data_IF_081823131914
#
_entry.id   IF_081823131914
#
_cell.length_a   1.000
_cell.length_b   1.000
_cell.length_c   1.000
_cell.angle_alpha   90.00
_cell.angle_beta   90.00
_cell.angle_gamma   90.00
#
_symmetry.space_group_name_H-M   'P 1'
#
loop_
_entity.id
_entity.type
_entity.pdbx_description
1 polymer ?
#
# COMPACT_ATOMS: atom_id res chain seq x y z
N UNK A 1 -17.49 48.62 23.87
CA UNK A 1 -16.99 47.39 22.20
C UNK A 1 -15.95 46.46 22.68
N UNK A 2 -15.12 46.65 23.31
CA UNK A 2 -13.94 45.42 23.69
C UNK A 2 -13.86 44.41 23.89
N UNK A 3 -14.72 43.95 24.74
CA UNK A 3 -15.42 43.09 25.77
C UNK A 3 -16.65 42.16 24.25
N UNK A 4 -17.42 42.83 23.24
CA UNK A 4 -17.83 42.13 22.25
C UNK A 4 -16.76 41.47 20.94
N UNK A 5 -15.87 41.95 20.84
CA UNK A 5 -14.71 41.21 19.96
C UNK A 5 -14.05 40.03 20.59
N UNK A 6 -13.85 40.18 21.92
CA UNK A 6 -13.65 38.70 22.52
C UNK A 6 -14.47 37.73 22.35
N UNK A 7 -15.59 37.77 22.50
CA UNK A 7 -16.68 37.02 22.20
C UNK A 7 -16.77 36.17 21.06
N UNK A 8 -16.65 36.90 19.75
CA UNK A 8 -16.33 36.54 18.60
C UNK A 8 -15.24 35.76 18.68
N UNK A 9 -14.09 35.84 18.86
CA UNK A 9 -12.82 34.98 18.83
C UNK A 9 -12.96 33.92 19.33
N UNK A 10 -13.49 33.90 20.52
CA UNK A 10 -13.70 32.53 21.18
C UNK A 10 -14.71 31.39 20.09
N UNK A 11 -15.81 32.05 20.11
CA UNK A 11 -16.44 30.86 18.84
C UNK A 11 -16.12 30.96 17.99
N UNK A 12 -15.22 31.50 17.10
CA UNK A 12 -14.04 30.74 15.70
C UNK A 12 -13.17 29.17 16.75
N UNK A 13 -12.90 28.61 17.25
CA UNK A 13 -12.30 27.82 17.82
C UNK A 13 -12.92 26.55 17.75
N UNK A 14 -13.98 26.62 17.66
CA UNK A 14 -15.03 25.42 18.20
C UNK A 14 -15.70 24.45 17.13
N UNK A 15 -14.86 24.85 15.55
CA UNK A 15 -15.36 24.12 14.23
C UNK A 15 -14.37 23.08 14.05
N UNK A 16 -14.06 22.09 15.07
CA UNK A 16 -13.50 20.90 14.84
C UNK A 16 -13.89 20.33 13.73
N UNK A 17 -13.10 19.79 12.62
CA UNK A 17 -14.24 19.20 11.75
C UNK A 17 -13.83 17.66 12.16
N UNK A 18 -15.09 17.12 12.18
CA UNK A 18 -14.86 15.32 12.78
C UNK A 18 -14.52 15.07 11.44
N UNK A 19 -13.02 14.44 11.59
CA UNK A 19 -12.98 13.79 10.18
C UNK A 19 -13.44 12.03 10.60
N UNK A 20 -14.30 11.93 9.82
CA UNK A 20 -15.04 10.34 9.66
C UNK A 20 -13.97 9.94 8.86
N UNK A 21 -13.58 8.67 9.93
CA UNK A 21 -12.79 7.46 9.72
C UNK A 21 -13.38 6.43 9.39
N UNK A 22 -13.55 5.68 8.26
CA UNK A 22 -14.38 4.51 8.06
C UNK A 22 -13.90 3.23 9.22
N UNK A 23 -13.10 2.33 8.27
CA UNK A 23 -11.77 1.66 8.58
C UNK A 23 -10.73 1.50 8.44
N UNK A 24 -9.69 1.54 9.50
CA UNK A 24 -8.07 1.97 9.13
C UNK A 24 -7.21 0.73 9.29
N UNK A 25 -6.45 0.77 8.52
CA UNK A 25 -5.08 -0.71 8.19
C UNK A 25 -4.11 -0.28 8.78
N UNK A 26 -2.96 -1.38 9.52
CA UNK A 26 -1.93 -0.99 10.01
C UNK A 26 -1.09 -0.71 9.51
N UNK A 27 -1.74 -1.23 8.24
CA UNK A 27 0.10 -0.37 6.99
C UNK A 27 -0.70 -0.54 5.77
N UNK A 28 0.25 -0.29 5.16
CA UNK A 28 0.28 0.33 3.49
C UNK A 28 0.70 -0.86 3.27
N UNK A 29 1.47 -1.82 3.28
CA UNK A 29 1.94 -2.95 2.99
C UNK A 29 2.36 -4.37 4.35
N UNK A 30 2.66 -5.48 4.07
CA UNK A 30 3.08 -6.28 4.87
C UNK A 30 4.40 -7.18 3.81
N UNK A 31 5.01 -7.21 4.98
CA UNK A 31 6.63 -8.08 5.17
C UNK A 31 6.38 -9.20 5.35
N UNK A 32 6.51 -10.63 5.00
CA UNK A 32 6.24 -12.19 5.24
C UNK A 32 7.67 -12.47 4.91
N UNK A 33 8.37 -12.45 6.50
CA UNK A 33 9.94 -13.10 6.39
C UNK A 33 9.56 -14.71 6.45
N UNK A 34 10.40 -15.19 5.25
CA UNK A 34 10.62 -16.53 5.07
C UNK A 34 11.40 -17.24 6.93
N UNK A 35 10.46 -18.43 7.00
CA UNK A 35 10.99 -18.48 8.75
C UNK A 35 9.54 -18.14 9.78
N UNK A 36 9.25 -17.36 9.24
CA UNK A 36 7.92 -17.00 10.37
C UNK A 36 6.97 -17.72 10.19
N UNK A 37 5.95 -17.86 11.72
CA UNK A 37 5.05 -18.83 11.71
C UNK A 37 3.81 -17.87 10.68
N UNK A 38 3.68 -16.46 11.02
CA UNK A 38 2.70 -15.92 10.79
C UNK A 38 3.30 -14.18 10.59
N UNK A 39 2.17 -13.47 10.01
CA UNK A 39 2.38 -11.97 10.46
C UNK A 39 1.37 -11.67 10.32
N UNK A 40 0.86 -10.55 11.20
CA UNK A 40 -0.09 -9.67 11.80
C UNK A 40 -0.43 -8.79 10.88
N UNK A 41 -1.95 -8.44 10.73
CA UNK A 41 -2.06 -6.88 9.71
C UNK A 41 -3.34 -6.84 10.52
N UNK A 42 -3.19 -5.71 11.23
CA UNK A 42 -4.48 -4.81 12.35
C UNK A 42 -5.43 -4.08 11.36
N UNK A 43 -6.55 -3.93 11.76
CA UNK A 43 -8.28 -3.61 10.88
C UNK A 43 -8.69 -2.69 12.35
N UNK A 44 -9.26 -1.66 12.55
CA UNK A 44 -9.54 -1.04 13.16
C UNK A 44 -10.87 -0.10 12.70
N UNK A 45 -12.41 -0.29 13.06
CA UNK A 45 -13.19 0.77 12.64
C UNK A 45 -12.92 1.68 13.34
N UNK A 46 -12.97 2.59 13.11
CA UNK A 46 -13.09 4.03 13.64
C UNK A 46 -14.33 4.75 13.86
N UNK A 47 -15.33 4.21 13.24
CA UNK A 47 -16.59 4.46 13.13
C UNK A 47 -17.21 4.64 14.72
N UNK A 48 -18.19 5.09 15.02
CA UNK A 48 -18.82 5.07 16.44
C UNK A 48 -20.60 4.34 16.20
N UNK A 49 -20.72 4.35 15.35
CA UNK A 49 -22.32 4.02 14.90
C UNK A 49 -22.46 2.71 13.98
N UNK A 50 -21.44 2.57 13.16
CA UNK A 50 -21.83 1.87 11.88
C UNK A 50 -20.49 0.61 11.97
N UNK A 51 -21.32 -0.96 12.69
CA UNK A 51 -20.20 -1.87 12.44
C UNK A 51 -20.12 -2.33 10.78
N UNK A 52 -18.94 -3.08 10.38
CA UNK A 52 -18.66 -3.27 9.18
C UNK A 52 -18.48 -4.64 9.04
N UNK A 53 -18.87 -5.72 8.21
CA UNK A 53 -18.78 -6.60 7.45
C UNK A 53 -17.18 -6.90 6.73
N UNK A 54 -16.35 -7.68 7.29
CA UNK A 54 -14.84 -7.18 6.96
C UNK A 54 -14.56 -8.88 5.86
N UNK A 55 -14.29 -8.69 4.85
CA UNK A 55 -14.11 -9.91 3.99
C UNK A 55 -12.22 -9.95 3.62
N UNK A 56 -11.49 -10.92 3.98
CA UNK A 56 -10.10 -10.48 3.44
C UNK A 56 -9.99 -12.12 2.29
N UNK A 57 -9.03 -11.70 1.88
CA UNK A 57 -8.22 -13.10 0.83
C UNK A 57 -6.98 -12.28 0.45
N UNK A 58 -6.34 -13.34 -0.37
CA UNK A 58 -5.36 -13.19 -0.51
C UNK A 58 -5.15 -13.45 -2.46
N UNK A 59 -4.48 -12.29 -3.35
CA UNK A 59 -4.93 -13.15 -4.71
C UNK A 59 -3.03 -12.92 -5.55
N UNK A 60 -3.03 -13.40 -6.36
CA UNK A 60 -1.76 -13.12 -7.08
C UNK A 60 -1.55 -11.65 -7.66
N UNK A 61 -0.34 -11.69 -7.56
CA UNK A 61 -0.26 -10.21 -8.21
C UNK A 61 -0.58 -10.14 -9.69
N UNK A 62 -0.28 -10.83 -10.38
CA UNK A 62 -0.84 -11.13 -12.09
C UNK A 62 -2.47 -11.88 -11.71
N UNK A 63 -3.22 -10.63 -12.52
CA UNK A 63 -4.76 -11.39 -12.60
C UNK A 63 -5.03 -12.58 -13.63
N UNK A 64 -4.05 -12.45 -14.30
CA UNK A 64 -4.07 -13.96 -15.28
C UNK A 64 -3.21 -15.29 -14.47
N UNK A 65 -2.75 -15.02 -13.50
CA UNK A 65 -2.36 -16.37 -12.89
C UNK A 65 -3.33 -16.79 -11.96
N UNK A 66 -3.78 -17.90 -12.36
CA UNK A 66 -5.02 -18.50 -11.73
C UNK A 66 -4.83 -19.55 -10.70
N UNK A 67 -3.53 -19.28 -10.15
CA UNK A 67 -2.49 -20.70 -9.34
C UNK A 67 -3.28 -19.75 -7.90
N UNK A 68 -3.35 -21.09 -6.99
CA UNK A 68 -3.81 -20.34 -5.65
C UNK A 68 -2.54 -19.87 -5.35
N UNK A 69 -2.54 -18.57 -4.34
CA UNK A 69 -1.24 -17.91 -4.04
C UNK A 69 -1.18 -18.75 -2.86
N UNK A 70 0.22 -18.84 -2.20
CA UNK A 70 0.70 -19.70 -0.99
C UNK A 70 0.33 -19.38 0.03
N UNK A 71 -0.43 -18.38 0.05
CA UNK A 71 -0.57 -18.01 1.80
C UNK A 71 -2.36 -18.01 1.77
N UNK A 72 -2.68 -17.75 3.05
CA UNK A 72 -4.27 -17.98 3.66
C UNK A 72 -4.09 -16.93 4.64
N UNK A 73 -4.94 -16.16 4.70
CA UNK A 73 -5.62 -15.18 5.52
C UNK A 73 -6.85 -15.48 6.61
N UNK A 74 -6.49 -15.52 7.94
CA UNK A 74 -7.57 -15.58 8.65
C UNK A 74 -7.79 -14.71 9.69
N UNK A 75 -9.03 -14.23 10.15
CA UNK A 75 -10.45 -14.46 9.92
C UNK A 75 -10.50 -14.07 8.05
N UNK A 76 -11.20 -14.79 6.84
CA UNK A 76 -11.47 -14.52 6.03
C UNK A 76 -13.16 -13.93 5.63
N UNK A 77 -13.84 -13.65 6.95
CA UNK A 77 -14.98 -12.75 6.89
C UNK A 77 -15.38 -13.11 8.24
N UNK A 78 -15.36 -11.46 8.59
CA UNK A 78 -15.99 -11.82 10.50
C UNK A 78 -16.29 -10.05 10.31
N UNK A 79 -17.67 -9.67 11.53
CA UNK A 79 -18.07 -8.86 11.88
C UNK A 79 -17.19 -7.82 12.52
N UNK A 80 -16.57 -6.46 11.90
CA UNK A 80 -16.30 -5.72 12.96
C UNK A 80 -17.20 -4.37 13.39
N UNK A 81 -16.94 -4.73 14.63
CA UNK A 81 -17.79 -3.55 15.69
C UNK A 81 -17.44 -2.38 15.58
N UNK A 82 -18.09 -1.47 15.88
CA UNK A 82 -17.99 -0.06 16.71
C UNK A 82 -16.89 0.26 17.06
N UNK A 83 -15.51 1.17 16.65
CA UNK A 83 -14.21 1.05 17.71
C UNK A 83 -13.76 0.05 18.01
N UNK A 84 -14.25 -1.24 17.23
CA UNK A 84 -13.99 -2.34 17.63
C UNK A 84 -12.13 -2.69 16.59
N UNK A 85 -10.87 -2.83 17.50
CA UNK A 85 -9.91 -3.35 16.53
C UNK A 85 -9.66 -4.61 16.72
N UNK A 86 -9.29 -5.13 15.58
CA UNK A 86 -8.88 -6.51 15.48
C UNK A 86 -7.89 -7.09 14.55
N UNK A 87 -7.16 -8.21 14.17
CA UNK A 87 -6.08 -8.89 13.43
C UNK A 87 -6.07 -9.62 12.91
N UNK A 88 -6.00 -9.36 11.33
CA UNK A 88 -5.79 -10.47 10.36
C UNK A 88 -4.31 -11.55 10.11
N UNK A 89 -4.72 -12.76 10.54
CA UNK A 89 -3.13 -13.19 10.21
C UNK A 89 -2.88 -13.66 9.21
N UNK A 90 -2.05 -13.85 9.03
CA UNK A 90 -1.40 -14.00 7.20
C UNK A 90 -0.47 -15.18 7.49
N UNK A 91 -0.31 -16.54 7.00
CA UNK A 91 -0.06 -17.76 7.39
C UNK A 91 0.86 -18.05 5.93
N UNK A 92 2.15 -18.57 5.40
CA UNK A 92 2.31 -19.33 4.29
C UNK A 92 2.21 -20.51 4.05
N UNK A 93 1.55 -21.39 3.13
CA UNK A 93 1.51 -22.79 3.09
C UNK A 93 2.76 -23.83 2.52
N UNK A 94 4.05 -22.91 2.93
CA UNK A 94 4.99 -23.81 2.10
C UNK A 94 4.49 -23.84 0.63
N UNK A 95 3.85 -24.15 -0.14
CA UNK A 95 4.59 -24.11 -1.90
C UNK A 95 5.56 -23.38 -2.18
N UNK A 96 6.79 -23.63 -2.84
CA UNK A 96 8.34 -23.39 -3.40
C UNK A 96 7.66 -21.90 -3.96
N UNK A 97 8.53 -21.02 -3.17
CA UNK A 97 8.74 -20.06 -3.94
C UNK A 97 10.08 -19.44 -4.51
N UNK A 98 10.33 -18.58 -5.02
CA UNK A 98 11.66 -18.29 -5.74
C UNK A 98 12.55 -17.87 -4.23
N UNK A 99 13.67 -18.30 -4.37
CA UNK A 99 14.95 -17.86 -3.21
C UNK A 99 15.69 -17.00 -3.38
N UNK A 100 16.16 -16.61 -4.70
CA UNK A 100 16.87 -16.14 -5.36
C UNK A 100 16.08 -14.18 -5.02
N UNK A 101 14.76 -14.02 -4.92
CA UNK A 101 14.44 -12.98 -4.72
C UNK A 101 13.18 -12.90 -4.40
N UNK A 102 12.37 -11.45 -3.60
CA UNK A 102 11.00 -11.39 -3.54
C UNK A 102 10.22 -11.79 -4.06
N UNK A 103 9.14 -12.16 -3.89
CA UNK A 103 7.71 -12.00 -4.51
C UNK A 103 6.89 -11.64 -3.63
N UNK A 104 5.62 -11.27 -4.72
CA UNK A 104 5.31 -10.34 -4.25
C UNK A 104 3.22 -10.80 -5.01
N UNK A 105 2.26 -10.43 -3.35
CA UNK A 105 0.95 -10.84 -3.85
C UNK A 105 0.20 -9.83 -3.04
N UNK A 106 -1.41 -9.56 -3.46
CA UNK A 106 -2.65 -9.30 -3.02
C UNK A 106 -2.77 -9.64 -1.90
N UNK A 107 -2.81 -8.47 -1.02
CA UNK A 107 -3.91 -8.76 0.56
C UNK A 107 -4.78 -7.98 -0.13
N UNK A 108 -6.30 -8.73 -0.62
CA UNK A 108 -7.62 -7.47 -0.30
C UNK A 108 -8.20 -7.58 0.80
N UNK A 109 -9.10 -6.31 1.31
CA UNK A 109 -10.03 -6.13 2.47
C UNK A 109 -10.81 -5.33 1.94
N UNK A 110 -11.71 -5.95 1.50
CA UNK A 110 -13.16 -5.25 1.65
C UNK A 110 -13.98 -4.96 2.71
N UNK A 111 -14.44 -4.06 2.74
CA UNK A 111 -15.35 -3.19 4.23
C UNK A 111 -16.56 -3.28 2.83
N UNK A 112 -17.61 -3.76 3.99
CA UNK A 112 -19.04 -3.78 3.83
C UNK A 112 -20.13 -3.45 4.57
N UNK A 113 -21.02 -1.76 4.15
CA UNK A 113 -21.05 -0.93 5.05
C UNK A 113 -22.76 -2.08 5.20
N UNK A 114 -23.18 -2.17 6.64
CA UNK A 114 -24.85 -2.57 6.73
C UNK A 114 -25.72 -1.83 5.83
N UNK A 115 -26.61 -2.20 5.38
CA UNK A 115 -27.85 -2.22 4.66
C UNK A 115 -29.30 -1.56 5.51
N UNK A 116 -29.31 -1.12 5.86
CA UNK A 116 -30.80 -0.52 6.96
C UNK A 116 -31.71 -0.85 5.69
N UNK A 117 -32.90 -1.80 6.10
CA UNK A 117 -34.53 -2.12 5.22
C UNK A 117 -35.17 -0.70 5.39
N UNK A 118 -34.94 0.50 4.40
CA UNK A 118 -36.23 1.17 4.22
C UNK A 118 -36.54 1.47 2.52
N UNK A 119 -37.70 1.60 2.71
CA UNK A 119 -37.98 1.97 1.21
C UNK A 119 -37.80 3.21 0.25
N UNK A 120 -36.29 3.39 0.32
CA UNK A 120 -35.67 4.85 -0.37
C UNK A 120 -34.81 4.29 -0.96
N UNK A 121 -34.19 4.80 -2.30
CA UNK A 121 -33.41 4.85 -2.91
C UNK A 121 -32.01 5.12 -2.31
N UNK A 122 -31.34 4.17 -1.80
CA UNK A 122 -29.81 4.10 -1.22
C UNK A 122 -28.63 3.92 -2.49
N UNK A 123 -27.84 4.72 -1.75
CA UNK A 123 -26.46 4.04 -2.62
C UNK A 123 -25.94 3.69 -1.44
N UNK A 124 -25.28 2.43 -1.99
CA UNK A 124 -24.48 1.99 -1.07
C UNK A 124 -22.47 1.45 -1.45
N UNK A 125 -21.67 1.98 -0.63
CA UNK A 125 -20.64 2.48 -1.11
C UNK A 125 -19.84 0.83 -0.28
N UNK A 126 -19.09 -0.18 -0.59
CA UNK A 126 -18.16 -1.22 -0.55
C UNK A 126 -16.89 -0.82 -1.28
N UNK A 127 -15.50 -0.56 -0.08
CA UNK A 127 -14.67 -0.35 -0.44
C UNK A 127 -13.75 -1.15 -0.24
N UNK A 128 -13.27 -2.09 -1.33
CA UNK A 128 -11.83 -2.58 -1.81
C UNK A 128 -10.66 -2.44 -1.50
N UNK A 129 -10.02 -2.61 -0.50
CA UNK A 129 -8.21 -2.01 -0.56
C UNK A 129 -7.35 -3.33 -0.70
N UNK A 130 -6.46 -3.16 -1.70
CA UNK A 130 -5.41 -3.96 -2.17
C UNK A 130 -3.95 -3.54 -1.49
N UNK A 131 -3.14 -4.23 -0.74
CA UNK A 131 -1.86 -4.24 -0.12
C UNK A 131 -1.42 -4.94 -0.41
N UNK A 132 0.11 -4.47 -1.05
CA UNK A 132 1.07 -5.45 -1.38
C UNK A 132 1.73 -6.49 -0.15
N UNK A 133 1.63 -7.77 -0.78
CA UNK A 133 2.00 -8.59 0.37
C UNK A 133 3.84 -8.92 -0.22
N UNK A 134 4.58 -8.77 0.62
CA UNK A 134 6.13 -9.33 0.31
C UNK A 134 6.22 -10.63 0.97
N UNK A 135 6.44 -11.19 -0.15
CA UNK A 135 7.40 -12.97 0.69
C UNK A 135 8.64 -12.50 0.67
N UNK A 136 9.42 -12.90 1.38
CA UNK A 136 11.15 -11.88 1.43
C UNK A 136 12.08 -13.41 2.32
N UNK A 137 12.21 -13.90 0.86
CA UNK A 137 12.86 -15.48 1.15
C UNK A 137 14.04 -15.05 2.52
N UNK A 138 14.89 -16.20 3.47
CA UNK A 138 16.35 -15.97 3.76
C UNK A 138 17.39 -15.91 3.18
N UNK A 139 17.94 -15.05 3.61
CA UNK A 139 19.35 -14.75 2.63
C UNK A 139 20.00 -14.24 1.39
N UNK A 140 18.64 -13.46 1.19
CA UNK A 140 18.88 -12.40 0.11
C UNK A 140 20.20 -11.12 0.38
N UNK A 141 20.57 -11.26 -1.08
CA UNK A 141 21.65 -10.42 -0.95
C UNK A 141 21.25 -8.53 -1.03
N UNK A 142 22.09 -7.95 -0.01
CA UNK A 142 21.76 -6.56 -0.14
C UNK A 142 20.64 -5.59 1.28
N UNK A 143 20.21 -4.92 0.99
CA UNK A 143 19.27 -4.70 1.92
C UNK A 143 18.22 -3.88 0.83
N UNK A 144 17.10 -4.18 1.28
CA UNK A 144 15.77 -3.85 0.88
C UNK A 144 15.79 -2.36 1.20
N UNK A 145 16.00 -1.43 1.82
CA UNK A 145 16.04 -0.21 2.23
C UNK A 145 16.39 0.93 1.05
N UNK A 146 18.30 0.24 0.63
CA UNK A 146 18.77 0.49 0.24
C UNK A 146 18.85 0.30 -1.64
N UNK A 147 17.75 -0.88 -1.67
CA UNK A 147 17.51 -1.16 -2.76
C UNK A 147 17.17 -0.30 -4.19
N UNK A 148 16.43 0.79 -3.58
CA UNK A 148 15.97 1.91 -4.79
C UNK A 148 16.64 2.52 -5.19
N UNK A 149 18.24 2.69 -4.15
CA UNK A 149 19.36 3.42 -4.78
C UNK A 149 20.29 2.64 -5.98
N UNK A 150 19.88 2.01 -5.85
CA UNK A 150 20.51 0.60 -6.99
C UNK A 150 20.04 0.94 -8.19
N UNK A 151 18.81 0.98 -8.51
CA UNK A 151 18.09 1.25 -9.49
C UNK A 151 19.01 2.31 -10.65
N UNK A 152 19.13 1.87 -11.90
CA UNK A 152 19.90 2.20 -13.13
C UNK A 152 18.87 2.55 -13.85
N UNK A 153 18.83 4.36 -14.43
CA UNK A 153 17.82 4.53 -14.96
C UNK A 153 18.85 5.13 -16.10
N UNK A 154 18.02 4.81 -17.84
CA UNK A 154 18.38 5.47 -19.32
C UNK A 154 17.35 6.31 -19.64
N UNK A 155 17.70 7.37 -20.69
CA UNK A 155 16.36 8.11 -20.89
C UNK A 155 16.56 8.41 -22.62
N UNK A 156 15.97 7.60 -23.24
CA UNK A 156 15.99 7.88 -24.99
C UNK A 156 15.07 8.01 -25.55
N UNK A 157 14.80 8.45 -26.44
CA UNK A 157 13.91 8.87 -27.86
C UNK A 157 12.73 9.10 -26.47
N UNK A 158 12.52 10.21 -25.90
CA UNK A 158 11.30 10.32 -24.85
C UNK A 158 10.79 8.87 -24.35
N UNK A 159 11.69 7.97 -24.11
CA UNK A 159 11.50 7.15 -23.13
C UNK A 159 12.69 6.69 -21.77
N UNK A 160 11.82 6.97 -20.87
CA UNK A 160 12.82 6.84 -19.27
C UNK A 160 12.88 5.18 -19.38
N UNK A 161 13.95 4.32 -19.30
CA UNK A 161 13.60 3.42 -18.68
C UNK A 161 14.61 2.89 -17.28
N UNK A 162 13.89 2.08 -16.72
CA UNK A 162 14.68 1.90 -15.02
C UNK A 162 15.01 0.44 -14.87
N UNK A 163 16.39 0.46 -14.41
CA UNK A 163 16.78 -1.09 -14.55
C UNK A 163 16.77 -1.49 -12.86
N UNK A 164 16.43 -2.55 -12.66
CA UNK A 164 16.57 -2.70 -11.12
C UNK A 164 17.38 -4.25 -10.90
N UNK A 165 18.71 -3.71 -10.97
CA UNK A 165 19.66 -5.07 -10.46
C UNK A 165 19.52 -5.72 -9.50
N UNK A 166 18.77 -5.74 -8.25
CA UNK A 166 18.26 -6.54 -7.05
C UNK A 166 17.32 -7.67 -6.74
N UNK A 167 17.83 -8.44 -5.65
CA UNK A 167 16.23 -9.08 -5.63
C UNK A 167 15.54 -8.73 -4.86
N UNK A 168 15.09 -7.52 -4.77
CA UNK A 168 14.27 -6.37 -3.94
C UNK A 168 12.78 -5.90 -4.97
N UNK A 169 11.84 -5.69 -4.60
CA UNK A 169 11.12 -5.15 -4.99
C UNK A 169 11.28 -3.48 -4.97
N UNK A 170 10.87 -2.51 -5.85
CA UNK A 170 10.85 -1.38 -5.48
C UNK A 170 9.76 -0.38 -6.14
N UNK A 171 9.00 -0.25 -4.90
CA UNK A 171 7.59 0.59 -4.95
C UNK A 171 8.21 2.01 -4.69
N UNK A 172 7.56 2.39 -6.60
CA UNK A 172 7.88 4.27 -6.75
C UNK A 172 6.53 5.30 -5.88
N UNK A 173 7.32 6.02 -4.95
CA UNK A 173 6.10 7.27 -4.50
C UNK A 173 6.33 8.23 -5.76
N UNK A 174 7.44 8.31 -6.09
CA UNK A 174 7.60 9.45 -7.44
C UNK A 174 8.77 9.28 -8.45
N UNK A 175 8.73 9.52 -9.31
CA UNK A 175 9.59 9.70 -10.34
C UNK A 175 9.53 10.63 -11.27
N UNK A 176 10.30 11.43 -11.28
CA UNK A 176 10.43 13.17 -12.09
C UNK A 176 11.73 13.28 -13.34
N UNK A 177 11.45 13.21 -14.33
CA UNK A 177 12.77 13.78 -15.71
C UNK A 177 13.01 15.12 -15.50
N UNK A 178 13.47 16.49 -15.32
CA UNK A 178 13.59 17.61 -15.18
C UNK A 178 12.50 18.15 -14.01
N UNK A 179 11.51 18.41 -15.01
CA UNK A 179 10.42 18.90 -14.18
C UNK A 179 9.72 18.33 -14.08
N UNK A 180 9.35 17.42 -15.17
CA UNK A 180 7.98 16.48 -15.87
C UNK A 180 8.08 15.27 -14.70
N UNK A 181 6.72 15.18 -14.20
CA UNK A 181 6.83 13.71 -12.84
C UNK A 181 6.03 12.64 -14.17
N UNK A 182 6.59 11.32 -13.49
CA UNK A 182 5.77 10.05 -14.01
C UNK A 182 4.88 10.09 -13.14
N UNK A 183 3.49 10.12 -14.66
CA UNK A 183 1.98 9.35 -13.60
C UNK A 183 2.35 8.10 -13.34
N UNK A 184 1.66 7.53 -12.02
CA UNK A 184 1.35 6.31 -11.34
C UNK A 184 3.07 5.65 -11.90
N UNK A 185 4.34 5.59 -11.48
CA UNK A 185 4.73 5.26 -11.54
C UNK A 185 5.58 3.66 -10.97
N UNK A 186 4.45 3.52 -10.12
CA UNK A 186 3.90 2.21 -9.61
C UNK A 186 5.49 1.46 -9.17
N UNK A 187 5.43 -0.19 -9.50
CA UNK A 187 6.39 -0.58 -8.91
C UNK A 187 7.32 -1.31 -10.20
N UNK A 188 8.68 -1.45 -9.61
CA UNK A 188 9.68 -2.44 -10.52
C UNK A 188 9.86 -3.44 -9.76
N UNK A 189 10.01 -4.73 -10.81
CA UNK A 189 10.31 -6.42 -10.36
C UNK A 189 11.86 -6.61 -9.68
N UNK A 190 12.19 -7.15 -8.58
CA UNK A 190 13.14 -7.96 -9.00
C UNK A 190 14.29 -8.33 -10.56
N UNK A 191 15.46 -7.73 -10.71
CA UNK A 191 16.40 -8.28 -11.92
C UNK A 191 15.33 -7.62 -12.80
N UNK A 192 14.26 -6.90 -13.03
CA UNK A 192 13.26 -6.62 -14.33
C UNK A 192 13.60 -4.61 -15.03
N UNK A 193 13.36 -4.49 -15.59
CA UNK A 193 12.83 -3.01 -15.80
C UNK A 193 11.47 -2.64 -16.55
N UNK A 194 11.30 -1.59 -16.06
CA UNK A 194 10.48 -1.28 -16.59
C UNK A 194 10.48 0.58 -16.96
N UNK A 195 9.42 0.93 -17.89
CA UNK A 195 9.69 1.91 -18.80
C UNK A 195 8.74 3.02 -18.38
N UNK A 196 8.76 4.13 -19.04
CA UNK A 196 7.74 5.22 -19.05
C UNK A 196 8.22 6.27 -20.22
N UNK A 197 6.78 6.45 -20.50
CA UNK A 197 6.93 7.59 -21.52
C UNK A 197 7.21 9.12 -21.24
N UNK A 198 8.11 9.47 -21.19
CA UNK A 198 8.76 11.33 -20.45
C UNK A 198 9.11 11.76 -21.52
N UNK A 199 9.30 13.01 -21.89
CA UNK A 199 10.43 13.74 -21.99
C UNK A 199 12.05 13.93 -21.58
N UNK A 200 13.27 13.09 -21.79
CA UNK A 200 14.34 13.17 -21.76
C UNK A 200 15.16 14.28 -21.14
N UNK A 201 14.63 14.93 -20.35
CA UNK A 201 15.70 16.46 -20.46
C UNK A 201 15.52 16.86 -18.97
N UNK A 202 16.64 17.01 -18.24
CA UNK A 202 17.43 17.18 -17.01
C UNK A 202 17.82 15.58 -16.11
N UNK A 203 17.79 15.94 -15.16
CA UNK A 203 18.04 15.50 -13.99
C UNK A 203 16.80 14.24 -13.49
N UNK A 204 17.14 13.05 -13.35
CA UNK A 204 15.98 11.78 -13.19
C UNK A 204 16.18 12.05 -11.67
N UNK A 205 14.67 12.04 -11.01
CA UNK A 205 14.76 11.87 -9.51
C UNK A 205 13.53 11.24 -9.11
N UNK A 206 13.84 10.28 -7.96
CA UNK A 206 13.10 9.45 -7.66
C UNK A 206 12.96 9.30 -5.90
N UNK A 207 12.23 8.69 -5.44
CA UNK A 207 11.33 8.33 -3.97
C UNK A 207 11.02 6.91 -3.83
N UNK A 208 11.09 6.25 -3.06
CA UNK A 208 10.56 4.67 -2.98
C UNK A 208 9.14 5.03 -1.25
N UNK A 209 8.88 3.88 -1.03
CA UNK A 209 8.18 4.00 -0.21
C UNK A 209 8.85 2.05 -0.08
N UNK A 210 9.41 2.78 1.85
CA UNK A 210 9.83 1.52 2.43
C UNK A 210 9.07 0.51 2.99
N UNK A 211 9.66 -0.47 3.83
CA UNK A 211 8.59 -1.42 4.45
C UNK A 211 7.48 -1.07 5.50
N UNK A 212 7.86 0.25 6.06
CA UNK A 212 7.25 0.69 6.86
C UNK A 212 6.09 1.64 6.74
N UNK A 213 5.93 1.72 4.97
CA UNK A 213 5.36 2.30 4.15
C UNK A 213 5.67 4.03 4.09
N UNK A 214 7.10 4.30 4.65
CA UNK A 214 7.50 5.84 4.80
C UNK A 214 7.98 6.05 3.67
N UNK A 215 8.33 7.37 3.32
CA UNK A 215 9.32 7.42 2.71
C UNK A 215 10.73 7.85 2.26
N UNK A 216 11.52 7.41 1.08
CA UNK A 216 12.64 7.41 1.27
C UNK A 216 13.35 9.03 1.11
N UNK A 217 14.17 8.77 1.25
CA UNK A 217 15.33 10.54 0.60
C UNK A 217 15.27 10.28 -0.95
N UNK A 218 15.49 11.54 -1.17
CA UNK A 218 15.66 11.38 -2.57
C UNK A 218 16.65 11.08 -3.50
N UNK A 219 16.85 10.18 -4.17
CA UNK A 219 17.63 9.73 -5.32
C UNK A 219 17.50 10.62 -6.53
N UNK A 220 18.79 10.66 -7.30
CA UNK A 220 18.94 11.38 -8.36
C UNK A 220 20.14 10.78 -8.87
N UNK A 221 20.13 10.87 -10.34
CA UNK A 221 20.82 10.35 -11.72
C UNK A 221 20.86 11.50 -12.59
N UNK A 222 21.77 11.90 -12.97
CA UNK A 222 22.38 13.00 -14.03
C UNK A 222 22.34 11.82 -15.63
#
# INVERSE_FOLDING_TARGET
>A
MKKLTAALFFYSLGMSLSAHAGVVMGGTRVVYLEGQREVAFSITNMEKETPYLIQSWIENIDSKNKTAPPFIVTPTLFRLDTEQKNSLRINYLGTPLPTDRESVFWLNIKNIAPSKKANSNKLQINVKSKFKLFFRPAGLKGNAELAYKKLKFTCRNNTLSAHNPSPWFVSFYKVSVGNTDVEMPGMIDPFSDRQWHIPCSGTIRWQAINDYGGLTRVATQS
#
